data_IF_438187595787
#
_entry.id   IF_438187595787
#
_cell.length_a   1.000
_cell.length_b   1.000
_cell.length_c   1.000
_cell.angle_alpha   90.00
_cell.angle_beta   90.00
_cell.angle_gamma   90.00
#
_symmetry.space_group_name_H-M   'P 1'
#
loop_
_entity.id
_entity.type
_entity.pdbx_description
1 polymer ?
#
# COMPACT_ATOMS: atom_id res chain seq x y z
N UNK A 1 10.20 0.29 -3.25
CA UNK A 1 10.11 -0.44 -1.82
C UNK A 1 8.40 -0.42 -0.67
N UNK A 2 8.18 1.00 -1.43
CA UNK A 2 6.64 1.09 -0.65
C UNK A 2 5.79 -0.18 -1.41
N UNK A 3 5.32 0.25 -2.48
CA UNK A 3 4.42 -1.02 -3.42
C UNK A 3 5.09 -2.31 -3.20
N UNK A 4 6.37 -2.72 -2.54
CA UNK A 4 6.77 -3.94 -2.67
C UNK A 4 6.18 -4.27 -1.24
N UNK A 5 5.89 -3.76 -0.36
CA UNK A 5 5.70 -3.88 1.16
C UNK A 5 4.06 -4.31 0.97
N UNK A 6 3.59 -3.46 0.77
CA UNK A 6 1.85 -3.89 -0.03
C UNK A 6 1.96 -5.18 -0.51
N UNK A 7 2.82 -5.31 -1.70
CA UNK A 7 2.49 -6.73 -2.32
C UNK A 7 2.77 -7.60 -1.06
N UNK A 8 3.40 -7.69 -0.73
CA UNK A 8 3.99 -8.80 0.46
C UNK A 8 3.13 -8.73 1.56
N UNK A 9 2.36 -7.78 1.85
CA UNK A 9 1.13 -7.81 3.17
C UNK A 9 0.22 -8.04 2.40
N UNK A 10 -0.07 -8.30 0.80
CA UNK A 10 -1.16 -9.16 0.38
C UNK A 10 -1.15 -10.37 0.46
N UNK A 11 0.75 -10.93 0.06
CA UNK A 11 0.69 -12.43 -0.38
C UNK A 11 0.65 -11.98 -1.94
N UNK A 12 0.41 -10.94 -2.40
CA UNK A 12 0.42 -11.10 -3.79
C UNK A 12 1.94 -11.54 -4.78
N UNK A 13 1.24 -11.25 -6.49
CA UNK A 13 2.62 -11.68 -7.15
C UNK A 13 2.16 -10.20 -8.31
N UNK A 14 3.46 -10.71 -8.89
CA UNK A 14 3.14 -9.36 -10.46
C UNK A 14 1.84 -10.19 -11.31
N UNK A 15 0.98 -10.60 -10.82
CA UNK A 15 -0.18 -11.54 -11.91
C UNK A 15 -1.05 -11.33 -10.60
N UNK A 16 -1.06 -10.57 -9.61
CA UNK A 16 -2.36 -10.47 -9.07
C UNK A 16 -3.45 -9.14 -9.40
N UNK A 17 -4.50 -9.30 -9.34
CA UNK A 17 -5.38 -7.84 -9.49
C UNK A 17 -5.49 -6.75 -8.79
N UNK A 18 -4.59 -6.07 -9.02
CA UNK A 18 -4.27 -5.40 -8.14
C UNK A 18 -4.35 -3.50 -9.11
N UNK A 19 -4.59 -2.72 -8.85
CA UNK A 19 -3.96 -1.12 -8.87
C UNK A 19 -3.55 -0.80 -7.80
N UNK A 20 -2.40 0.00 -8.10
CA UNK A 20 -1.44 0.19 -6.97
C UNK A 20 -1.12 1.64 -7.67
N UNK A 21 -1.55 2.99 -6.98
CA UNK A 21 -0.39 4.23 -7.31
C UNK A 21 0.20 4.76 -6.10
N UNK A 22 1.17 5.27 -5.97
CA UNK A 22 2.11 6.02 -4.89
C UNK A 22 2.96 7.13 -5.20
N UNK A 23 2.29 7.84 -4.68
CA UNK A 23 3.56 9.45 -4.56
C UNK A 23 3.62 10.13 -3.67
N UNK A 24 4.55 10.81 -3.35
CA UNK A 24 5.40 12.01 -2.75
C UNK A 24 4.16 12.61 -1.77
N UNK A 25 3.99 12.62 -0.40
CA UNK A 25 3.43 13.27 0.21
C UNK A 25 3.82 14.58 0.77
N UNK A 26 3.43 15.60 0.70
CA UNK A 26 4.31 16.63 1.86
C UNK A 26 3.86 16.47 3.36
N UNK A 27 3.64 15.73 3.77
CA UNK A 27 3.64 14.88 5.37
C UNK A 27 4.53 14.78 5.74
N UNK A 28 4.66 14.76 7.09
CA UNK A 28 6.57 14.63 7.77
C UNK A 28 7.28 15.82 7.54
N UNK A 29 7.14 16.74 6.20
CA UNK A 29 8.15 18.03 5.98
C UNK A 29 7.55 18.64 7.16
N UNK A 30 9.02 18.91 8.23
CA UNK A 30 9.04 19.96 9.21
C UNK A 30 9.43 21.18 7.89
N UNK A 31 8.95 22.12 8.11
CA UNK A 31 9.73 23.50 7.41
C UNK A 31 11.45 23.54 8.30
N UNK A 32 12.39 23.30 7.15
CA UNK A 32 13.51 23.30 7.52
C UNK A 32 14.67 22.39 7.48
N UNK A 33 15.47 21.72 6.56
CA UNK A 33 16.53 20.90 7.08
C UNK A 33 16.81 20.20 5.72
N UNK A 34 17.68 20.75 4.56
CA UNK A 34 18.38 19.76 3.74
C UNK A 34 18.78 18.60 5.13
N UNK A 35 18.54 17.01 5.19
CA UNK A 35 19.17 16.55 6.11
C UNK A 35 20.73 16.18 4.88
N UNK A 36 21.84 15.83 6.13
CA UNK A 36 23.35 16.31 5.58
C UNK A 36 23.48 14.87 4.80
N UNK A 37 22.71 13.72 5.10
CA UNK A 37 22.18 12.27 4.70
C UNK A 37 21.44 12.27 4.18
N UNK A 38 20.61 12.95 3.01
CA UNK A 38 19.75 12.29 1.94
C UNK A 38 18.33 11.90 1.96
N UNK A 39 18.19 11.27 3.49
CA UNK A 39 16.24 11.33 3.66
C UNK A 39 15.69 12.11 4.46
N UNK A 40 14.97 12.50 3.02
CA UNK A 40 13.40 13.31 3.27
C UNK A 40 12.84 12.35 4.08
N UNK A 41 12.38 13.42 5.11
CA UNK A 41 11.38 13.19 5.97
C UNK A 41 9.82 13.19 5.85
N UNK A 42 9.81 13.15 4.41
CA UNK A 42 8.26 13.55 3.54
C UNK A 42 7.45 12.06 3.44
N UNK A 43 5.93 12.41 3.31
CA UNK A 43 5.38 10.79 3.30
C UNK A 43 5.19 10.70 2.08
N UNK A 44 4.11 9.33 2.10
CA UNK A 44 3.98 8.99 1.01
C UNK A 44 2.52 8.84 1.01
N UNK A 45 1.53 8.99 0.14
CA UNK A 45 0.10 8.83 -0.52
C UNK A 45 0.41 7.58 -1.31
N UNK A 46 -0.33 6.52 -0.82
CA UNK A 46 -0.92 5.10 -1.45
C UNK A 46 -2.06 5.47 -1.53
N UNK A 47 -2.69 4.62 -2.67
CA UNK A 47 -3.83 4.50 -3.08
C UNK A 47 -3.73 3.07 -4.01
N UNK A 48 -4.62 2.07 -3.67
CA UNK A 48 -4.81 0.58 -4.20
C UNK A 48 -6.45 0.14 -3.95
N UNK A 49 -6.28 -0.47 -5.37
CA UNK A 49 -7.46 -1.32 -5.81
C UNK A 49 -7.05 -2.55 -5.99
N UNK A 50 -8.35 -3.70 -5.25
CA UNK A 50 -8.08 -5.31 -5.19
C UNK A 50 -9.40 -5.64 -6.11
N UNK A 51 -9.62 -6.12 -7.14
CA UNK A 51 -10.26 -7.02 -7.66
C UNK A 51 -10.64 -8.54 -7.90
N UNK A 52 -11.66 -8.62 -8.27
CA UNK A 52 -12.01 -10.06 -8.09
C UNK A 52 -11.37 -10.41 -9.56
N UNK A 53 -11.21 -11.52 -9.87
CA UNK A 53 -10.92 -12.28 -11.10
C UNK A 53 -11.25 -12.20 -12.49
N UNK A 54 -12.78 -12.04 -12.15
CA UNK A 54 -13.54 -11.58 -13.34
C UNK A 54 -13.52 -9.93 -13.31
N UNK A 55 -13.20 -9.16 -12.41
CA UNK A 55 -13.45 -7.56 -12.11
C UNK A 55 -14.63 -7.09 -12.12
N UNK A 56 -15.93 -7.85 -11.51
CA UNK A 56 -17.05 -7.33 -11.05
C UNK A 56 -17.11 -6.67 -9.94
N UNK A 57 -15.79 -7.31 -8.76
CA UNK A 57 -16.06 -6.95 -7.67
C UNK A 57 -14.68 -6.10 -7.30
N UNK A 58 -14.48 -4.91 -6.69
CA UNK A 58 -13.57 -4.55 -6.03
C UNK A 58 -13.47 -4.11 -4.77
N UNK A 59 -12.29 -3.38 -3.94
CA UNK A 59 -12.54 -2.58 -2.92
C UNK A 59 -11.35 -2.01 -3.11
N UNK A 60 -11.18 -0.28 -2.58
CA UNK A 60 -10.64 0.50 -3.10
C UNK A 60 -10.39 1.05 -1.22
N UNK A 61 -8.90 1.54 -1.36
CA UNK A 61 -8.27 2.14 -0.43
C UNK A 61 -7.28 3.05 -0.44
N UNK A 62 -7.29 4.01 0.26
CA UNK A 62 -5.94 4.84 0.48
C UNK A 62 -5.33 5.42 1.80
N UNK A 63 -4.02 5.20 1.90
CA UNK A 63 -2.89 5.53 2.89
C UNK A 63 -2.44 7.06 2.70
N UNK A 64 -2.06 7.62 4.06
CA UNK A 64 -0.82 8.31 4.62
C UNK A 64 0.10 8.21 5.17
N UNK A 65 1.50 7.67 5.08
CA UNK A 65 2.13 7.28 5.60
C UNK A 65 3.50 8.01 5.89
N UNK A 66 4.52 7.61 6.47
CA UNK A 66 6.07 8.33 6.84
C UNK A 66 6.62 7.56 5.87
N UNK A 67 7.84 7.97 5.09
CA UNK A 67 8.80 7.56 4.47
C UNK A 67 9.49 6.65 4.80
N UNK A 68 9.22 4.93 4.79
CA UNK A 68 9.88 4.24 5.00
C UNK A 68 9.11 3.46 6.25
N UNK A 69 7.95 3.94 6.53
CA UNK A 69 7.13 3.10 7.32
C UNK A 69 6.31 1.77 6.58
N UNK A 70 6.78 0.54 6.35
CA UNK A 70 6.65 -0.54 5.96
C UNK A 70 5.19 -0.93 6.53
N UNK A 71 5.78 -1.34 7.80
CA UNK A 71 4.98 -1.87 8.77
C UNK A 71 3.56 -1.19 8.45
N UNK A 72 3.44 0.22 8.46
CA UNK A 72 1.89 0.91 8.19
C UNK A 72 1.21 0.62 6.94
N UNK A 73 2.50 0.58 5.92
CA UNK A 73 1.92 -0.17 4.56
C UNK A 73 1.33 -1.72 4.35
N UNK A 74 2.03 -2.18 5.26
CA UNK A 74 1.42 -4.04 5.66
C UNK A 74 0.24 -3.99 6.61
N UNK A 75 0.09 -3.08 7.36
CA UNK A 75 -0.92 -2.83 7.87
C UNK A 75 -2.42 -2.31 7.78
N UNK A 76 -2.17 -1.33 6.04
CA UNK A 76 -3.20 -1.26 4.80
C UNK A 76 -3.38 -2.08 3.94
N UNK A 77 -2.41 -3.17 3.78
CA UNK A 77 -2.69 -4.43 3.14
C UNK A 77 -3.60 -5.17 3.60
N UNK A 78 -3.48 -5.18 4.93
CA UNK A 78 -4.43 -6.34 6.00
C UNK A 78 -5.63 -5.60 6.01
N UNK A 79 -6.03 -4.81 5.92
CA UNK A 79 -7.08 -3.71 6.40
C UNK A 79 -7.80 -3.91 4.93
N UNK A 80 -7.38 -3.80 3.86
CA UNK A 80 -7.76 -3.76 2.49
C UNK A 80 -8.57 -5.57 2.23
N UNK A 81 -7.77 -6.24 2.94
CA UNK A 81 -8.42 -7.47 2.56
C UNK A 81 -9.38 -8.00 3.51
N UNK A 82 -9.27 -7.41 5.26
CA UNK A 82 -10.59 -7.34 5.91
C UNK A 82 -11.61 -7.41 5.36
N UNK A 83 -11.53 -6.21 4.22
CA UNK A 83 -12.67 -5.36 4.02
C UNK A 83 -13.04 -6.00 2.33
N UNK A 84 -12.34 -6.79 2.02
CA UNK A 84 -12.08 -7.63 0.61
C UNK A 84 -13.61 -8.99 0.84
N UNK A 85 -14.19 -8.54 -0.47
CA UNK A 85 -15.41 -9.90 -0.76
C UNK A 85 -14.62 -11.36 -0.74
N UNK A 86 -15.30 -12.27 -0.14
CA UNK A 86 -14.56 -14.16 -0.30
C UNK A 86 -14.17 -14.13 -1.56
N UNK A 87 -14.35 -13.41 -2.93
CA UNK A 87 -13.80 -13.77 -4.43
C UNK A 87 -12.72 -13.27 -4.21
N UNK A 88 -12.02 -11.96 -3.48
CA UNK A 88 -11.45 -10.97 -3.75
C UNK A 88 -10.29 -11.66 -3.18
N UNK A 89 -10.40 -12.11 -1.60
CA UNK A 89 -9.71 -12.51 -0.84
C UNK A 89 -8.98 -13.75 -1.05
N UNK A 90 -10.02 -14.94 -1.93
CA UNK A 90 -8.89 -15.70 -2.14
C UNK A 90 -8.02 -15.79 -2.89
N UNK A 91 -7.53 -14.68 -3.82
CA UNK A 91 -6.37 -14.58 -5.20
C UNK A 91 -5.20 -13.57 -3.95
N UNK A 92 -5.48 -13.76 -2.81
CA UNK A 92 -4.58 -13.23 -2.03
C UNK A 92 -4.09 -14.20 -0.74
N UNK A 93 -2.78 -14.19 -0.57
CA UNK A 93 -2.35 -15.13 0.60
C UNK A 93 -2.51 -14.64 2.01
N UNK A 94 -2.52 -13.31 2.14
CA UNK A 94 -1.92 -12.40 3.31
C UNK A 94 -0.81 -12.33 3.55
N UNK A 95 -0.58 -11.54 4.81
CA UNK A 95 0.83 -11.55 5.24
C UNK A 95 1.16 -13.29 6.43
N UNK A 96 2.25 -13.82 6.22
CA UNK A 96 2.43 -14.96 6.82
C UNK A 96 2.64 -14.42 8.22
#
# INVERSE_FOLDING_TARGET
MAERALLEGLGGTCHSPIGVHTALSDMGLSNGGLSERGLSNGGLRMVATLFSADGAERVDGAVEVPRGDLDAIRAFAADLLDRATPGIAALFSGAD
#
